data_IF_703682107518
#
_entry.id   IF_703682107518
#
_cell.length_a   1.000
_cell.length_b   1.000
_cell.length_c   1.000
_cell.angle_alpha   90.00
_cell.angle_beta   90.00
_cell.angle_gamma   90.00
#
_symmetry.space_group_name_H-M   'P 1'
#
loop_
_entity.id
_entity.type
_entity.pdbx_description
1 polymer ?
#
# COMPACT_ATOMS: atom_id res chain seq x y z
N UNK A 1 25.95 -41.93 24.39
CA UNK A 1 24.54 -40.94 24.41
C UNK A 1 24.34 -40.22 23.83
N UNK A 2 23.40 -40.11 22.54
CA UNK A 2 23.10 -38.89 22.49
C UNK A 2 21.86 -38.05 23.12
N UNK A 3 22.25 -37.04 23.22
CA UNK A 3 21.09 -36.23 23.11
C UNK A 3 21.48 -34.39 21.73
N UNK A 4 20.69 -34.54 21.26
CA UNK A 4 20.60 -33.39 20.47
C UNK A 4 19.45 -32.61 21.27
N UNK A 5 19.67 -31.16 20.91
CA UNK A 5 18.47 -29.93 21.08
C UNK A 5 19.52 -28.79 20.30
N UNK A 6 19.60 -28.77 19.02
CA UNK A 6 18.36 -28.03 18.05
C UNK A 6 18.97 -26.28 18.86
N UNK A 7 19.13 -25.27 17.85
CA UNK A 7 19.32 -24.19 18.40
C UNK A 7 18.37 -23.31 18.33
N UNK A 8 17.58 -22.90 19.76
CA UNK A 8 16.37 -22.49 20.22
C UNK A 8 16.34 -21.08 20.66
N UNK A 9 17.67 -20.48 19.83
CA UNK A 9 17.35 -18.83 20.14
C UNK A 9 17.98 -18.10 18.93
N UNK A 10 17.30 -18.56 17.59
CA UNK A 10 16.83 -17.99 16.55
C UNK A 10 15.43 -17.91 15.94
N UNK A 11 14.62 -17.27 16.78
CA UNK A 11 13.50 -17.02 16.85
C UNK A 11 12.55 -16.33 17.51
N UNK A 12 13.26 -14.74 17.82
CA UNK A 12 12.42 -13.68 18.07
C UNK A 12 12.97 -12.51 17.85
N UNK A 13 12.74 -12.53 16.23
CA UNK A 13 12.47 -10.85 16.10
C UNK A 13 12.47 -10.59 14.50
N UNK A 14 11.47 -11.57 14.06
CA UNK A 14 10.54 -11.54 12.96
C UNK A 14 8.60 -11.20 13.19
N UNK A 15 8.63 -10.96 14.55
CA UNK A 15 7.20 -10.84 14.47
C UNK A 15 6.80 -9.13 13.54
N UNK A 16 7.03 -9.32 12.37
CA UNK A 16 6.24 -8.25 11.61
C UNK A 16 4.48 -8.31 11.63
N UNK A 17 4.00 -8.01 13.06
CA UNK A 17 3.00 -7.53 13.28
C UNK A 17 2.19 -6.80 11.63
N UNK A 18 1.22 -6.95 11.63
CA UNK A 18 0.50 -6.34 10.60
C UNK A 18 -0.16 -5.14 11.25
N UNK A 19 0.67 -4.64 10.57
CA UNK A 19 0.33 -3.03 10.88
C UNK A 19 -0.24 -2.37 10.08
N UNK A 20 -1.72 -2.44 9.90
CA UNK A 20 -2.42 -1.52 9.11
C UNK A 20 -1.52 -0.30 9.22
N UNK A 21 -1.29 0.59 8.48
CA UNK A 21 -0.65 1.95 8.07
C UNK A 21 -1.58 3.00 9.28
N UNK A 22 -0.65 3.00 10.43
CA UNK A 22 -1.16 4.09 11.49
C UNK A 22 -1.34 5.22 10.60
N UNK A 23 -2.11 5.51 10.00
CA UNK A 23 -2.61 7.11 10.07
C UNK A 23 -1.86 7.85 11.21
N UNK A 24 -0.82 8.31 11.44
CA UNK A 24 0.38 9.26 12.37
C UNK A 24 -1.21 9.57 13.17
N UNK A 25 -1.38 9.61 14.01
CA UNK A 25 -2.39 9.68 15.01
C UNK A 25 -2.58 11.75 15.28
N UNK A 26 -1.07 11.78 15.52
CA UNK A 26 -0.30 13.44 15.51
C UNK A 26 0.48 13.52 13.98
N UNK A 27 0.42 14.01 12.70
CA UNK A 27 0.98 14.16 11.74
C UNK A 27 2.12 15.13 11.97
N UNK A 28 3.54 15.19 11.51
CA UNK A 28 4.59 15.94 11.60
C UNK A 28 4.67 16.36 10.31
N UNK A 29 4.81 17.59 10.13
CA UNK A 29 5.59 18.37 8.66
C UNK A 29 6.05 17.31 7.75
N UNK A 30 6.03 17.60 6.50
CA UNK A 30 6.86 17.05 5.85
C UNK A 30 6.23 15.27 5.61
N UNK A 31 5.27 15.00 6.76
CA UNK A 31 5.52 13.44 6.53
C UNK A 31 3.90 13.15 5.11
N UNK A 32 4.08 11.92 4.90
CA UNK A 32 3.71 11.83 3.25
C UNK A 32 2.95 10.24 3.97
N UNK A 33 1.88 10.21 2.93
CA UNK A 33 0.78 9.39 3.16
C UNK A 33 0.25 8.83 1.78
N UNK A 34 -0.35 7.54 1.26
CA UNK A 34 -1.11 6.93 0.10
C UNK A 34 -2.45 7.04 0.64
N UNK A 35 -3.20 7.36 -0.12
CA UNK A 35 -4.78 6.62 0.57
C UNK A 35 -5.83 7.22 -0.36
N UNK A 36 -7.42 7.20 0.02
CA UNK A 36 -8.24 7.35 -1.09
C UNK A 36 -8.14 8.49 -1.54
N UNK A 37 -9.19 8.64 -3.10
CA UNK A 37 -9.65 10.26 -3.22
C UNK A 37 -10.05 10.55 -1.75
N UNK A 38 -10.82 10.27 -0.69
CA UNK A 38 -10.84 10.76 0.50
C UNK A 38 -10.19 11.50 1.26
N UNK A 39 -9.09 10.55 0.95
CA UNK A 39 -7.97 10.54 2.24
C UNK A 39 -7.80 9.69 3.11
N UNK A 40 -8.73 8.85 3.48
CA UNK A 40 -8.63 7.80 3.92
C UNK A 40 -8.02 6.39 3.70
N UNK A 41 -7.46 5.50 4.24
CA UNK A 41 -6.97 4.26 3.94
C UNK A 41 -7.57 3.70 2.63
N UNK A 42 -6.28 3.10 1.85
CA UNK A 42 -7.03 1.77 1.09
C UNK A 42 -7.61 0.48 1.51
N UNK A 43 -8.95 0.68 0.42
CA UNK A 43 -9.81 -0.30 0.91
C UNK A 43 -9.65 -2.10 0.08
N UNK A 44 -10.14 -2.80 1.12
CA UNK A 44 -9.96 -3.90 0.74
C UNK A 44 -11.20 -3.96 -0.36
N UNK A 45 -10.60 -4.91 -1.73
CA UNK A 45 -12.27 -4.92 -2.32
C UNK A 45 -12.39 -6.71 -2.51
N UNK A 46 -13.56 -6.86 -3.07
CA UNK A 46 -13.78 -8.08 -3.67
C UNK A 46 -14.14 -8.22 -4.96
N UNK A 47 -13.46 -9.05 -6.05
CA UNK A 47 -13.63 -9.20 -7.38
C UNK A 47 -13.89 -10.83 -7.60
N UNK A 48 -15.29 -11.37 -8.64
CA UNK A 48 -15.05 -12.60 -9.27
C UNK A 48 -13.69 -12.76 -9.94
N UNK A 49 -13.34 -13.92 -9.93
CA UNK A 49 -11.64 -14.53 -11.09
C UNK A 49 -12.46 -14.14 -12.42
N UNK A 50 -11.79 -13.83 -13.08
CA UNK A 50 -11.34 -13.19 -14.23
C UNK A 50 -12.00 -11.39 -14.80
N UNK A 51 -12.72 -10.90 -13.40
CA UNK A 51 -12.76 -9.86 -13.73
C UNK A 51 -11.91 -8.40 -13.52
N UNK A 52 -11.79 -7.77 -14.71
CA UNK A 52 -11.28 -6.57 -14.59
C UNK A 52 -11.34 -5.58 -13.61
N UNK A 53 -9.66 -5.42 -13.00
CA UNK A 53 -9.59 -4.97 -11.66
C UNK A 53 -9.54 -3.60 -11.85
N UNK A 54 -9.97 -2.26 -11.31
CA UNK A 54 -9.50 -0.91 -11.43
C UNK A 54 -8.96 -0.50 -10.42
N UNK A 55 -7.84 0.11 -9.82
CA UNK A 55 -6.96 0.46 -8.95
C UNK A 55 -6.86 2.01 -9.04
N UNK A 56 -7.01 2.86 -7.83
CA UNK A 56 -6.99 4.01 -7.76
C UNK A 56 -5.90 4.67 -6.04
N UNK A 57 -4.99 4.93 -6.41
CA UNK A 57 -4.37 6.03 -5.07
C UNK A 57 -4.48 7.16 -5.24
N UNK A 58 -4.14 8.09 -4.01
CA UNK A 58 -3.29 9.50 -4.26
C UNK A 58 -2.01 9.37 -3.16
N UNK A 59 -1.60 10.26 -3.34
CA UNK A 59 0.26 10.57 -2.68
C UNK A 59 -0.44 12.27 -1.96
N UNK A 60 -0.03 12.18 -0.44
CA UNK A 60 -0.73 13.08 0.35
C UNK A 60 0.52 13.74 1.10
N UNK A 61 1.21 14.71 0.96
CA UNK A 61 2.05 15.47 1.73
C UNK A 61 1.21 16.42 2.76
N UNK A 62 1.93 16.23 4.45
CA UNK A 62 1.46 17.33 5.09
C UNK A 62 2.17 18.35 5.22
N UNK A 63 1.86 19.42 4.95
CA UNK A 63 2.28 20.92 4.79
C UNK A 63 1.39 22.07 4.84
N UNK A 64 1.87 23.08 4.80
CA UNK A 64 0.95 24.37 5.21
C UNK A 64 0.79 24.65 3.50
N UNK A 65 -0.62 25.03 3.20
CA UNK A 65 -0.76 25.88 1.93
C UNK A 65 -1.03 27.55 2.16
N UNK A 66 -0.49 27.98 1.15
CA UNK A 66 -0.15 29.59 1.34
C UNK A 66 -0.99 30.58 2.06
N UNK A 67 -2.29 30.13 2.25
CA UNK A 67 -3.61 30.78 2.65
C UNK A 67 -3.90 30.03 3.85
N UNK A 68 -3.23 29.32 4.75
CA UNK A 68 -3.33 28.35 5.65
C UNK A 68 -2.69 27.99 7.04
N UNK A 69 -3.18 28.71 7.72
CA UNK A 69 -1.76 29.01 9.43
C UNK A 69 -1.86 27.17 9.96
N UNK A 70 -2.49 26.60 9.43
CA UNK A 70 -2.40 24.94 9.79
C UNK A 70 -2.18 24.26 8.89
N UNK A 71 -1.25 23.04 8.99
CA UNK A 71 -0.63 22.14 7.90
C UNK A 71 -1.95 21.46 7.82
N UNK A 72 -1.80 20.93 6.69
CA UNK A 72 -2.84 19.80 6.67
C UNK A 72 -2.44 18.81 5.37
N UNK A 73 -3.27 17.58 4.68
CA UNK A 73 -2.75 16.91 4.19
C UNK A 73 -2.97 16.93 2.68
N UNK A 74 -2.12 17.57 1.70
CA UNK A 74 -2.34 18.24 0.41
C UNK A 74 -2.14 17.18 -0.32
N UNK A 75 -3.22 16.92 -1.41
CA UNK A 75 -2.86 16.14 -2.43
C UNK A 75 -1.84 16.07 -3.40
N UNK A 76 -0.47 15.34 -3.92
CA UNK A 76 0.32 15.35 -4.94
C UNK A 76 0.17 14.76 -6.01
N UNK A 77 0.23 16.25 -7.28
CA UNK A 77 0.21 15.82 -8.83
C UNK A 77 1.55 15.85 -9.21
N UNK A 78 1.37 14.91 -10.16
CA UNK A 78 2.91 14.44 -11.14
C UNK A 78 4.05 13.61 -10.00
N UNK A 79 3.19 12.88 -9.65
CA UNK A 79 4.23 11.45 -8.28
C UNK A 79 4.08 10.31 -8.82
N UNK A 80 5.12 9.53 -9.42
CA UNK A 80 5.02 8.33 -9.28
C UNK A 80 4.84 7.68 -8.42
N UNK A 81 3.95 6.19 -8.46
CA UNK A 81 3.09 5.33 -7.43
C UNK A 81 3.25 4.03 -7.74
N UNK A 82 4.30 3.06 -7.44
CA UNK A 82 4.44 1.42 -7.97
C UNK A 82 3.04 1.17 -7.18
N UNK A 83 2.85 0.33 -7.73
CA UNK A 83 1.44 -0.89 -7.44
C UNK A 83 2.44 -2.14 -7.58
N UNK A 84 1.85 -2.68 -6.65
CA UNK A 84 2.40 -4.26 -6.44
C UNK A 84 1.37 -5.41 -6.27
N UNK A 85 0.73 -6.40 -6.89
CA UNK A 85 -0.35 -6.96 -6.23
C UNK A 85 0.57 -8.49 -6.23
N UNK A 86 0.70 -8.93 -4.65
CA UNK A 86 1.09 -10.62 -4.26
C UNK A 86 0.12 -11.50 -4.37
N UNK A 87 0.34 -12.61 -4.39
CA UNK A 87 -0.64 -14.13 -3.83
C UNK A 87 -0.29 -13.62 -2.51
N UNK A 88 -1.05 -13.89 -1.56
CA UNK A 88 -0.94 -13.94 -0.43
C UNK A 88 -0.60 -15.59 0.04
N UNK A 89 0.29 -15.72 0.65
CA UNK A 89 0.12 -16.69 1.75
C UNK A 89 -0.39 -17.36 2.48
N UNK A 90 -0.48 -18.66 3.55
CA UNK A 90 -1.64 -19.12 4.43
C UNK A 90 -1.31 -18.13 5.77
N UNK A 91 -0.21 -17.18 5.86
CA UNK A 91 -0.04 -16.36 7.38
C UNK A 91 -0.43 -15.39 6.78
N UNK A 92 -0.70 -14.42 5.71
CA UNK A 92 -1.02 -13.48 5.28
C UNK A 92 0.56 -12.32 4.50
N UNK A 93 1.52 -13.13 4.58
CA UNK A 93 2.11 -12.30 4.14
C UNK A 93 2.74 -12.44 2.44
N UNK A 94 3.10 -11.66 1.90
CA UNK A 94 3.54 -11.77 0.43
C UNK A 94 4.20 -12.82 -0.19
N UNK A 95 3.42 -13.62 -0.85
CA UNK A 95 3.89 -14.83 -1.43
C UNK A 95 4.60 -14.19 -3.24
N UNK A 96 4.56 -14.76 -3.73
CA UNK A 96 4.39 -14.67 -5.62
C UNK A 96 3.92 -13.07 -5.78
N UNK A 97 4.80 -12.33 -6.95
CA UNK A 97 4.30 -11.24 -7.38
C UNK A 97 3.33 -11.50 -8.78
N UNK A 98 2.21 -11.19 -8.76
CA UNK A 98 1.59 -11.39 -9.39
C UNK A 98 0.92 -10.77 -10.29
N UNK A 99 1.16 -9.52 -10.47
CA UNK A 99 1.00 -8.47 -11.23
C UNK A 99 2.16 -6.80 -10.60
N UNK A 100 2.27 -5.99 -11.54
CA UNK A 100 2.79 -4.83 -11.18
C UNK A 100 2.61 -3.58 -11.75
N UNK A 101 2.69 -2.31 -11.41
CA UNK A 101 2.46 -1.47 -12.49
C UNK A 101 2.75 0.09 -12.17
N UNK A 102 3.19 1.13 -12.30
CA UNK A 102 3.84 2.51 -12.14
C UNK A 102 3.05 3.26 -12.59
N UNK A 103 1.90 4.04 -11.81
CA UNK A 103 1.22 5.74 -12.06
C UNK A 103 1.74 6.54 -11.88
N UNK A 104 1.46 7.30 -12.53
CA UNK A 104 1.29 9.12 -12.30
C UNK A 104 0.40 9.54 -11.63
N UNK A 105 0.24 10.54 -10.55
CA UNK A 105 -1.18 11.30 -10.00
C UNK A 105 -1.34 12.21 -11.20
N UNK A 106 -2.62 12.42 -11.07
CA UNK A 106 -2.48 13.00 -12.20
C UNK A 106 -2.38 14.59 -11.95
N UNK A 107 -2.53 15.71 -12.56
CA UNK A 107 -2.19 16.55 -12.59
C UNK A 107 -3.60 17.68 -12.15
N UNK A 108 -5.03 17.39 -12.17
CA UNK A 108 -6.02 17.32 -12.28
C UNK A 108 -6.95 17.04 -10.68
N UNK A 109 -6.53 15.72 -11.04
CA UNK A 109 -8.05 14.81 -10.04
C UNK A 109 -6.50 14.37 -8.89
N UNK A 110 -4.92 14.40 -9.35
CA UNK A 110 -3.95 13.69 -8.07
C UNK A 110 -4.16 12.58 -7.81
N UNK A 111 -5.07 11.70 -8.41
CA UNK A 111 -5.02 10.16 -8.45
C UNK A 111 -3.61 9.60 -9.89
N UNK A 112 -3.92 8.11 -9.08
CA UNK A 112 -2.66 7.82 -9.80
C UNK A 112 -3.54 6.04 -10.22
N UNK A 113 -3.97 6.22 -11.59
CA UNK A 113 -4.63 5.03 -11.86
C UNK A 113 -3.65 4.25 -12.55
N UNK A 114 -3.56 3.19 -11.84
CA UNK A 114 -2.40 2.00 -13.42
C UNK A 114 -3.35 1.20 -13.78
N UNK A 115 -2.96 0.80 -14.80
CA UNK A 115 -3.63 -0.11 -15.85
C UNK A 115 -4.21 -1.31 -15.62
N UNK A 116 -5.44 -1.51 -16.03
CA UNK A 116 -6.30 -2.32 -15.89
C UNK A 116 -5.88 -3.76 -15.61
N UNK A 117 -5.86 -4.96 -14.89
CA UNK A 117 -5.47 -6.31 -14.81
C UNK A 117 -6.44 -7.16 -14.26
N UNK A 118 -6.41 -8.89 -14.62
CA UNK A 118 -7.39 -9.32 -14.16
C UNK A 118 -6.89 -10.61 -13.48
N UNK A 119 -7.49 -11.43 -12.04
CA UNK A 119 -6.81 -12.43 -11.45
C UNK A 119 -7.82 -13.59 -12.14
N UNK A 120 -7.52 -14.82 -11.93
CA UNK A 120 -7.89 -15.69 -12.22
C UNK A 120 -8.02 -16.98 -11.44
N UNK A 121 -7.41 -16.93 -10.69
CA UNK A 121 -7.06 -17.86 -9.43
C UNK A 121 -7.82 -17.34 -8.65
N UNK A 122 -8.51 -18.58 -7.60
CA UNK A 122 -9.33 -17.90 -6.65
C UNK A 122 -8.57 -17.53 -5.46
N UNK A 123 -8.77 -16.45 -4.55
CA UNK A 123 -7.62 -16.48 -2.89
C UNK A 123 -8.01 -15.21 -2.85
N UNK A 124 -6.95 -14.94 -1.69
CA UNK A 124 -6.75 -13.69 -0.85
C UNK A 124 -5.33 -13.30 -2.06
N UNK A 125 -5.42 -12.16 -2.34
CA UNK A 125 -3.88 -11.25 -3.00
C UNK A 125 -4.11 -9.83 -1.79
N UNK A 126 -2.33 -9.65 -1.88
CA UNK A 126 -1.75 -8.63 -1.04
C UNK A 126 -1.62 -7.29 -2.04
N UNK A 127 -2.51 -5.97 -2.08
CA UNK A 127 -1.93 -4.77 -2.72
C UNK A 127 -0.80 -4.12 -1.77
N UNK A 128 0.17 -4.12 -2.51
CA UNK A 128 1.28 -2.81 -1.76
C UNK A 128 0.77 -1.61 -2.99
N UNK A 129 0.97 -0.49 -2.11
CA UNK A 129 1.73 0.71 -3.14
C UNK A 129 2.34 1.41 -2.53
N UNK A 130 3.72 1.78 -3.30
CA UNK A 130 4.54 2.83 -2.55
C UNK A 130 4.88 3.92 -3.06
N UNK A 131 5.27 4.67 -2.23
CA UNK A 131 6.21 6.01 -2.92
C UNK A 131 7.85 6.15 -2.41
N UNK A 132 8.40 6.45 -3.61
CA UNK A 132 9.62 6.20 -3.27
C UNK A 132 10.64 7.04 -4.56
N UNK A 133 9.55 8.12 -4.02
CA UNK A 133 10.16 9.79 -4.85
C UNK A 133 11.34 10.80 -4.04
N UNK A 134 10.97 11.87 -4.48
CA UNK A 134 11.91 13.08 -3.50
C UNK A 134 11.35 13.31 -2.00
N UNK A 135 9.87 13.29 -1.78
CA UNK A 135 9.46 13.27 -0.68
C UNK A 135 9.45 12.07 0.04
N UNK A 136 9.39 12.06 1.78
CA UNK A 136 9.38 11.13 2.38
C UNK A 136 8.69 9.67 2.14
N UNK A 137 9.36 9.08 1.82
CA UNK A 137 8.95 7.44 1.56
C UNK A 137 7.96 7.21 2.43
N UNK A 138 6.86 6.67 1.88
CA UNK A 138 5.60 5.61 2.28
C UNK A 138 5.02 4.50 1.31
N UNK A 139 4.59 3.71 2.12
CA UNK A 139 3.70 2.83 1.49
C UNK A 139 2.23 2.45 2.53
N UNK A 140 0.79 1.92 1.45
CA UNK A 140 -0.06 1.41 2.10
C UNK A 140 -0.29 0.08 1.52
N UNK A 141 -0.97 -0.59 1.99
CA UNK A 141 -1.38 -1.68 1.77
C UNK A 141 -3.48 -2.01 1.91
N UNK A 142 -3.52 -2.96 1.10
CA UNK A 142 -4.94 -3.68 1.01
C UNK A 142 -4.92 -5.18 0.91
N UNK A 143 -5.90 -5.59 1.16
CA UNK A 143 -5.94 -6.95 0.15
C UNK A 143 -7.35 -6.73 -1.24
N UNK A 144 -6.93 -7.68 -1.95
CA UNK A 144 -7.99 -8.14 -2.98
C UNK A 144 -8.19 -9.74 -2.98
N UNK A 145 -9.82 -9.78 -2.63
CA UNK A 145 -10.45 -10.82 -2.40
C UNK A 145 -10.61 -11.58 -3.65
N UNK A 146 -10.63 -12.61 -4.25
CA UNK A 146 -10.81 -13.00 -5.77
C UNK A 146 -11.73 -14.22 -5.48
N UNK A 147 -12.80 -14.01 -5.92
CA UNK A 147 -13.94 -15.18 -5.41
C UNK A 147 -14.63 -15.94 -6.56
#
# INVERSE_FOLDING_TARGET
MKIRILPLFMMVLMAFYVAQPIFAGNPQLEDTKIAMKNGGPLQDITVNAGDSIELQARLYWYWYTVDQVNAQWIPQICRYLNFYVYKSNADGTNGDLVWSDTAITNFFTANANPDEFTLNEKGTYNLLVKYEGKLKHCSAAAKIYVV
#
